data_IF_629970059312
#
_entry.id   IF_629970059312
#
_cell.length_a   1.000
_cell.length_b   1.000
_cell.length_c   1.000
_cell.angle_alpha   90.00
_cell.angle_beta   90.00
_cell.angle_gamma   90.00
#
_symmetry.space_group_name_H-M   'P 1'
#
loop_
_entity.id
_entity.type
_entity.pdbx_description
1 polymer ?
#
# COMPACT_ATOMS: atom_id res chain seq x y z
N UNK A 1 -14.54 15.39 -40.06
CA UNK A 1 -14.72 16.16 -39.06
C UNK A 1 -15.26 15.28 -37.36
N UNK A 2 -14.03 14.54 -36.87
CA UNK A 2 -14.35 13.70 -35.85
C UNK A 2 -12.74 12.87 -35.13
N UNK A 3 -12.59 14.23 -35.07
CA UNK A 3 -11.33 14.37 -33.76
C UNK A 3 -11.40 15.17 -32.62
N UNK A 4 -13.08 15.51 -32.05
CA UNK A 4 -12.82 16.12 -30.71
C UNK A 4 -13.29 15.87 -29.45
N UNK A 5 -13.31 14.38 -29.53
CA UNK A 5 -13.64 13.38 -28.75
C UNK A 5 -13.11 12.78 -27.92
N UNK A 6 -11.82 12.81 -28.00
CA UNK A 6 -10.82 12.13 -27.25
C UNK A 6 -9.98 13.01 -26.42
N UNK A 7 -10.04 13.81 -26.19
CA UNK A 7 -10.04 14.89 -24.62
C UNK A 7 -10.32 14.39 -23.63
N UNK A 8 -9.60 13.53 -22.41
CA UNK A 8 -10.39 12.90 -21.56
C UNK A 8 -10.88 14.32 -20.32
N UNK A 9 -12.63 14.55 -20.19
CA UNK A 9 -12.93 15.55 -19.82
C UNK A 9 -11.92 15.67 -18.50
N UNK A 10 -11.88 17.15 -18.01
CA UNK A 10 -11.56 17.47 -16.64
C UNK A 10 -12.24 17.20 -15.44
N UNK A 11 -13.65 16.62 -15.16
CA UNK A 11 -13.62 15.60 -14.05
C UNK A 11 -12.91 14.45 -13.84
N UNK A 12 -12.40 13.89 -14.40
CA UNK A 12 -10.82 12.57 -13.95
C UNK A 12 -9.98 13.16 -13.00
N UNK A 13 -9.79 14.59 -12.40
CA UNK A 13 -8.83 15.07 -11.83
C UNK A 13 -9.01 15.32 -10.62
N UNK A 14 -10.27 15.18 -10.20
CA UNK A 14 -10.46 15.32 -8.77
C UNK A 14 -11.95 13.97 -8.06
N UNK A 15 -11.33 12.99 -7.82
CA UNK A 15 -12.25 12.33 -7.36
C UNK A 15 -12.92 11.19 -8.59
N UNK A 16 -12.12 10.54 -8.99
CA UNK A 16 -12.45 9.18 -10.25
C UNK A 16 -14.30 8.81 -10.11
N UNK A 17 -14.42 9.26 -11.23
CA UNK A 17 -15.78 8.69 -11.35
C UNK A 17 -16.01 6.86 -10.92
N UNK A 18 -14.85 6.27 -11.49
CA UNK A 18 -14.46 4.79 -10.69
C UNK A 18 -15.22 4.72 -9.47
N UNK A 19 -14.99 5.36 -8.43
CA UNK A 19 -15.87 5.14 -7.01
C UNK A 19 -17.04 5.08 -6.75
N UNK A 20 -17.96 5.80 -8.07
CA UNK A 20 -18.81 5.72 -7.97
C UNK A 20 -19.61 5.19 -9.00
N UNK A 21 -19.32 4.13 -9.87
CA UNK A 21 -19.78 3.11 -10.72
C UNK A 21 -19.42 1.86 -10.12
N UNK A 22 -19.19 1.55 -9.46
CA UNK A 22 -19.03 0.16 -8.29
C UNK A 22 -20.75 0.12 -7.68
N UNK A 23 -20.94 1.13 -6.73
CA UNK A 23 -22.24 0.99 -6.11
C UNK A 23 -23.30 1.15 -7.63
N UNK A 24 -23.26 1.44 -8.61
CA UNK A 24 -24.68 1.54 -9.79
C UNK A 24 -24.41 0.30 -10.05
N UNK A 25 -22.98 -0.47 -10.48
CA UNK A 25 -22.30 -1.94 -11.37
C UNK A 25 -23.36 -3.20 -10.18
N UNK A 26 -23.18 -3.00 -9.20
CA UNK A 26 -23.76 -3.57 -7.90
C UNK A 26 -25.20 -3.62 -7.85
N UNK A 27 -26.16 -2.38 -7.76
CA UNK A 27 -27.52 -2.18 -8.16
C UNK A 27 -28.01 -2.57 -9.80
N UNK A 28 -27.32 -2.59 -10.65
CA UNK A 28 -27.75 -2.69 -12.09
C UNK A 28 -27.62 -4.33 -12.44
N UNK A 29 -26.57 -4.86 -11.70
CA UNK A 29 -26.75 -6.35 -12.16
C UNK A 29 -28.01 -7.40 -10.62
N UNK A 30 -27.94 -6.70 -9.73
CA UNK A 30 -29.23 -7.20 -9.01
C UNK A 30 -30.44 -6.89 -9.28
N UNK A 31 -31.27 -6.00 -10.38
CA UNK A 31 -31.99 -5.65 -10.71
C UNK A 31 -31.93 -6.16 -12.16
N UNK A 32 -31.54 -6.74 -13.00
CA UNK A 32 -31.51 -6.98 -14.79
C UNK A 32 -30.94 -8.79 -14.86
N UNK A 33 -32.10 -9.85 -14.85
CA UNK A 33 -31.75 -11.10 -14.84
C UNK A 33 -31.38 -11.96 -15.74
N UNK A 34 -30.59 -11.38 -17.09
CA UNK A 34 -30.02 -12.12 -18.05
C UNK A 34 -29.36 -11.43 -19.70
N UNK A 35 -29.61 -10.01 -19.68
CA UNK A 35 -28.93 -9.56 -20.40
C UNK A 35 -27.96 -8.44 -19.90
N UNK A 36 -26.76 -8.77 -20.50
CA UNK A 36 -25.23 -7.63 -20.37
C UNK A 36 -24.22 -8.26 -19.49
N UNK A 37 -24.23 -9.66 -19.58
CA UNK A 37 -22.79 -10.31 -19.08
C UNK A 37 -21.81 -9.63 -19.21
N UNK A 38 -21.72 -9.69 -20.77
CA UNK A 38 -20.27 -9.12 -20.95
C UNK A 38 -20.25 -7.72 -21.32
N UNK A 39 -21.59 -7.05 -20.84
CA UNK A 39 -21.19 -5.25 -20.52
C UNK A 39 -20.58 -5.10 -19.05
N UNK A 40 -21.42 -5.96 -18.27
CA UNK A 40 -20.52 -6.06 -16.98
C UNK A 40 -18.99 -6.57 -16.62
N UNK A 41 -18.64 -7.60 -17.15
CA UNK A 41 -17.39 -8.09 -17.85
C UNK A 41 -16.83 -6.64 -17.92
N UNK A 42 -17.09 -6.71 -19.15
CA UNK A 42 -16.27 -5.14 -19.68
C UNK A 42 -15.68 -4.10 -18.79
N UNK A 43 -17.29 -3.55 -17.96
CA UNK A 43 -16.91 -2.64 -16.98
C UNK A 43 -15.80 -2.88 -15.80
N UNK A 44 -15.88 -4.44 -15.71
CA UNK A 44 -15.50 -4.80 -14.25
C UNK A 44 -13.55 -4.95 -14.98
N UNK A 45 -13.79 -5.15 -16.14
CA UNK A 45 -12.21 -5.42 -16.45
C UNK A 45 -11.63 -3.95 -16.69
N UNK A 46 -12.69 -3.13 -16.92
CA UNK A 46 -11.96 -2.01 -17.06
C UNK A 46 -11.82 -1.07 -15.61
N UNK A 47 -12.98 -0.98 -15.05
CA UNK A 47 -12.13 -0.97 -12.90
C UNK A 47 -10.99 -1.40 -12.91
N UNK A 48 -10.49 -2.64 -13.24
CA UNK A 48 -9.53 -3.42 -12.36
C UNK A 48 -8.43 -3.05 -12.96
N UNK A 49 -8.70 -2.58 -14.27
CA UNK A 49 -7.09 -1.82 -15.45
C UNK A 49 -7.29 -0.45 -14.74
N UNK A 50 -7.94 0.41 -14.61
CA UNK A 50 -8.12 1.93 -13.80
C UNK A 50 -7.85 1.40 -12.51
N UNK A 51 -7.37 0.68 -11.74
CA UNK A 51 -7.15 0.70 -10.27
C UNK A 51 -5.69 -0.04 -10.32
N UNK A 52 -5.24 -0.80 -11.20
CA UNK A 52 -4.34 -1.19 -11.32
C UNK A 52 -3.04 -0.03 -11.42
N UNK A 53 -3.56 0.80 -13.15
CA UNK A 53 -2.97 1.82 -13.19
C UNK A 53 -3.06 2.80 -11.57
N UNK A 54 -2.94 3.29 -11.54
CA UNK A 54 -3.78 4.06 -9.66
C UNK A 54 -2.67 3.81 -8.67
N UNK A 55 -2.54 2.58 -8.48
CA UNK A 55 -2.52 1.82 -7.44
C UNK A 55 -0.78 1.66 -7.60
N UNK A 56 -0.19 0.88 -9.40
CA UNK A 56 0.73 0.89 -9.92
C UNK A 56 1.41 2.60 -9.76
N UNK A 57 1.20 3.84 -10.08
CA UNK A 57 1.74 4.87 -10.38
C UNK A 57 1.77 5.60 -8.47
N UNK A 58 1.13 4.96 -8.01
CA UNK A 58 0.80 5.90 -6.40
C UNK A 58 2.07 4.73 -5.71
N UNK A 59 2.79 3.48 -6.06
CA UNK A 59 3.38 2.63 -5.43
C UNK A 59 4.88 2.85 -6.01
N UNK A 60 4.96 3.95 -7.33
CA UNK A 60 5.91 4.38 -8.14
C UNK A 60 6.40 5.95 -7.48
N UNK A 61 5.34 6.38 -7.03
CA UNK A 61 5.72 7.53 -6.46
C UNK A 61 5.54 7.96 -4.58
N UNK A 62 4.67 6.68 -3.89
CA UNK A 62 4.46 7.41 -2.08
C UNK A 62 5.62 6.57 -1.45
N UNK A 63 5.89 6.94 -0.31
CA UNK A 63 6.96 6.67 0.34
C UNK A 63 5.56 5.62 1.48
N UNK A 64 6.80 5.15 1.78
CA UNK A 64 5.94 3.85 2.97
C UNK A 64 4.54 4.63 3.84
N UNK A 65 4.81 5.43 4.36
CA UNK A 65 3.93 6.41 5.39
C UNK A 65 2.73 7.11 4.43
N UNK A 66 3.25 7.73 3.13
CA UNK A 66 1.67 7.82 2.74
C UNK A 66 0.94 6.70 2.01
N UNK A 67 1.86 5.50 1.82
CA UNK A 67 0.80 4.11 1.49
C UNK A 67 0.18 3.93 2.96
N UNK A 68 0.60 4.33 3.91
CA UNK A 68 0.05 3.93 5.30
C UNK A 68 -1.58 4.54 5.29
N UNK A 69 -1.31 5.76 4.95
CA UNK A 69 -2.30 7.09 5.11
C UNK A 69 -3.44 6.50 3.87
N UNK A 70 -2.97 6.22 2.69
CA UNK A 70 -3.72 5.38 2.27
C UNK A 70 -4.40 4.16 1.98
N UNK A 71 -3.97 3.50 3.03
CA UNK A 71 -4.12 2.31 3.03
C UNK A 71 -5.63 1.46 3.26
N UNK A 72 -6.50 2.15 4.00
CA UNK A 72 -7.76 1.90 4.07
C UNK A 72 -8.56 1.83 2.91
N UNK A 73 -8.30 3.01 1.84
CA UNK A 73 -9.09 3.76 0.67
C UNK A 73 -8.52 2.56 -0.41
N UNK A 74 -7.20 2.37 -0.59
CA UNK A 74 -6.89 1.66 -1.45
C UNK A 74 -7.60 -0.42 -0.71
N UNK A 75 -7.68 -0.50 -0.04
CA UNK A 75 -8.28 -1.95 0.76
C UNK A 75 -9.88 -1.93 0.26
N UNK A 76 -10.21 -0.57 0.56
CA UNK A 76 -11.53 -0.22 -0.08
C UNK A 76 -12.12 -1.51 -1.23
N UNK A 77 -11.05 -0.09 -2.20
CA UNK A 77 -11.61 -0.19 -3.64
C UNK A 77 -11.26 -1.74 -4.06
N UNK A 78 -10.50 -2.15 -3.65
CA UNK A 78 -10.09 -3.65 -4.09
C UNK A 78 -11.18 -4.61 -3.40
N UNK A 79 -11.79 -4.74 -1.79
CA UNK A 79 -12.85 -5.28 -1.60
C UNK A 79 -14.11 -4.68 -2.31
N UNK A 80 -14.82 -3.47 -2.98
CA UNK A 80 -14.97 -2.81 -3.56
C UNK A 80 -15.86 -4.30 -5.06
N UNK A 81 -14.65 -3.75 -5.99
CA UNK A 81 -14.74 -4.53 -6.91
C UNK A 81 -14.56 -6.04 -7.12
N UNK A 82 -14.04 -7.02 -5.90
CA UNK A 82 -14.68 -8.43 -5.36
C UNK A 82 -16.05 -8.63 -5.61
N UNK A 83 -16.27 -7.50 -4.85
CA UNK A 83 -17.96 -7.77 -4.37
C UNK A 83 -18.80 -7.38 -5.70
N UNK A 84 -18.52 -6.49 -6.11
CA UNK A 84 -18.85 -6.23 -7.61
C UNK A 84 -18.96 -7.42 -8.83
N UNK A 85 -17.69 -7.86 -8.84
CA UNK A 85 -17.34 -9.21 -9.36
C UNK A 85 -18.27 -10.23 -8.61
N UNK A 86 -17.99 -10.81 -7.48
CA UNK A 86 -18.92 -11.79 -6.94
C UNK A 86 -20.41 -11.63 -7.11
N UNK A 87 -20.96 -10.52 -7.20
CA UNK A 87 -22.23 -10.15 -7.22
C UNK A 87 -22.62 -11.02 -8.79
N UNK A 88 -22.12 -10.58 -9.31
CA UNK A 88 -21.95 -10.69 -10.85
C UNK A 88 -21.45 -11.86 -11.84
N UNK A 89 -21.32 -12.58 -10.67
CA UNK A 89 -20.71 -14.35 -10.89
C UNK A 89 -19.69 -14.20 -11.86
N UNK A 90 -19.09 -13.56 -12.05
CA UNK A 90 -17.64 -13.17 -12.94
C UNK A 90 -16.69 -13.69 -12.54
N UNK A 91 -16.13 -15.05 -12.82
CA UNK A 91 -15.10 -16.04 -11.90
C UNK A 91 -13.56 -15.48 -12.51
N UNK A 92 -13.84 -15.05 -13.39
CA UNK A 92 -12.71 -14.34 -15.07
C UNK A 92 -11.84 -13.36 -13.73
N UNK A 93 -12.86 -12.44 -13.76
CA UNK A 93 -12.72 -11.19 -12.88
C UNK A 93 -12.15 -11.50 -11.52
N UNK A 94 -12.78 -11.89 -10.84
CA UNK A 94 -12.19 -12.79 -9.62
C UNK A 94 -11.13 -13.04 -9.32
N UNK A 95 -11.08 -13.67 -10.53
CA UNK A 95 -9.35 -14.40 -10.38
C UNK A 95 -8.69 -13.46 -10.86
N UNK A 96 -8.80 -12.36 -11.84
CA UNK A 96 -7.82 -11.53 -12.43
C UNK A 96 -7.42 -10.41 -11.19
N UNK A 97 -8.72 -10.45 -10.45
CA UNK A 97 -8.14 -9.40 -9.14
C UNK A 97 -7.24 -10.20 -8.01
N UNK A 98 -7.42 -11.65 -8.00
CA UNK A 98 -6.40 -12.19 -7.09
C UNK A 98 -5.31 -12.42 -7.39
N UNK A 99 -4.66 -12.47 -9.02
CA UNK A 99 -3.72 -12.35 -9.59
C UNK A 99 -2.86 -10.96 -9.85
N UNK A 100 -3.55 -10.11 -9.97
CA UNK A 100 -3.06 -8.89 -9.64
C UNK A 100 -2.84 -8.33 -7.83
N UNK A 101 -3.54 -9.06 -7.65
CA UNK A 101 -2.84 -8.82 -6.22
C UNK A 101 -1.45 -9.33 -5.54
N UNK A 102 -1.38 -10.74 -6.41
CA UNK A 102 -0.15 -11.36 -5.45
C UNK A 102 0.51 -10.91 -6.49
N UNK A 103 0.49 -10.54 -7.78
CA UNK A 103 1.72 -9.70 -8.70
C UNK A 103 2.19 -8.35 -8.06
N UNK A 104 1.38 -7.64 -7.62
CA UNK A 104 1.34 -6.82 -7.36
C UNK A 104 1.42 -6.50 -5.53
N UNK A 105 2.00 -7.58 -4.79
CA UNK A 105 1.91 -7.58 -3.55
C UNK A 105 2.47 -6.22 -2.96
N UNK A 106 3.70 -5.69 -3.54
CA UNK A 106 4.36 -4.57 -2.84
C UNK A 106 4.18 -3.20 -2.47
N UNK A 107 2.69 -3.36 -3.87
CA UNK A 107 1.64 -2.16 -3.92
C UNK A 107 0.82 -2.01 -2.57
N UNK A 108 1.12 -2.99 -1.45
CA UNK A 108 0.26 -3.28 -0.42
C UNK A 108 1.09 -3.25 1.07
N UNK A 109 0.81 -2.82 2.08
CA UNK A 109 1.03 -3.47 3.71
C UNK A 109 0.70 -4.67 3.80
N UNK A 110 1.11 -5.60 4.22
CA UNK A 110 1.13 -6.74 4.23
C UNK A 110 -0.38 -6.69 5.21
N UNK A 111 -0.57 -5.72 6.10
CA UNK A 111 -1.78 -6.06 6.74
C UNK A 111 -3.14 -5.75 6.16
N UNK A 112 -3.18 -5.15 4.59
CA UNK A 112 -3.40 -4.34 3.74
C UNK A 112 -4.38 -6.24 3.01
N UNK A 113 -3.18 -6.78 2.66
CA UNK A 113 -3.32 -7.93 2.42
C UNK A 113 -4.10 -9.06 2.77
N UNK A 114 -3.95 -9.29 4.28
CA UNK A 114 -4.60 -9.39 5.35
C UNK A 114 -5.89 -9.05 5.55
N UNK A 115 -6.39 -8.22 5.48
CA UNK A 115 -7.94 -7.37 5.60
C UNK A 115 -8.65 -7.87 4.33
N UNK A 116 -7.77 -7.16 3.19
CA UNK A 116 -8.05 -8.08 1.85
C UNK A 116 -8.58 -9.88 2.12
N UNK A 117 -7.66 -10.85 2.93
CA UNK A 117 -7.71 -12.14 2.51
C UNK A 117 -8.84 -12.58 3.92
N UNK A 118 -9.23 -11.69 4.67
CA UNK A 118 -10.29 -12.42 5.96
C UNK A 118 -12.11 -11.54 4.94
N UNK A 119 -11.49 -10.78 4.16
CA UNK A 119 -12.83 -10.54 3.47
C UNK A 119 -13.08 -11.73 2.55
N UNK A 120 -12.17 -12.06 1.54
CA UNK A 120 -12.63 -12.55 0.47
C UNK A 120 -13.19 -14.38 1.26
N UNK A 121 -12.34 -14.44 2.53
CA UNK A 121 -12.55 -15.85 3.49
C UNK A 121 -13.98 -15.67 3.56
N UNK A 122 -15.18 -14.45 4.21
CA UNK A 122 -16.03 -14.58 4.87
C UNK A 122 -16.96 -14.96 3.84
N UNK A 123 -16.75 -14.86 2.48
CA UNK A 123 -17.57 -14.64 1.14
C UNK A 123 -17.93 -16.42 1.21
N UNK A 124 -19.28 -16.68 0.88
CA UNK A 124 -19.12 -18.18 0.66
C UNK A 124 -18.93 -18.25 -0.93
N UNK A 125 -17.89 -19.45 -1.22
CA UNK A 125 -18.33 -19.25 -2.58
C UNK A 125 -19.20 -20.06 -3.56
N UNK A 126 -19.73 -19.42 -4.80
CA UNK A 126 -20.64 -19.97 -5.58
C UNK A 126 -20.29 -20.86 -6.18
N UNK A 127 -19.04 -21.47 -6.57
CA UNK A 127 -18.52 -21.90 -7.72
C UNK A 127 -17.38 -22.42 -7.14
N UNK A 128 -16.85 -23.57 -8.02
CA UNK A 128 -15.10 -24.46 -7.32
C UNK A 128 -14.21 -23.46 -8.23
N UNK A 129 -14.34 -22.70 -9.13
CA UNK A 129 -12.65 -22.63 -9.96
C UNK A 129 -11.96 -21.13 -8.77
N UNK A 130 -13.37 -20.16 -8.52
CA UNK A 130 -13.03 -19.29 -7.47
C UNK A 130 -12.71 -19.55 -5.99
N UNK A 131 -12.77 -20.88 -5.44
CA UNK A 131 -12.26 -21.41 -4.53
C UNK A 131 -10.66 -21.99 -4.87
N UNK A 132 -10.52 -22.49 -6.03
CA UNK A 132 -9.02 -22.71 -6.10
C UNK A 132 -7.89 -21.52 -5.43
N UNK A 133 -8.44 -20.58 -6.66
CA UNK A 133 -7.98 -19.13 -6.75
C UNK A 133 -8.04 -18.40 -5.17
N UNK A 134 -9.31 -18.46 -4.09
CA UNK A 134 -9.05 -18.19 -3.07
C UNK A 134 -8.23 -18.64 -2.09
N UNK A 135 -7.91 -20.26 -2.35
CA UNK A 135 -7.20 -20.65 -1.56
C UNK A 135 -5.72 -20.25 -1.96
N UNK A 136 -5.41 -20.51 -3.10
CA UNK A 136 -4.21 -19.98 -3.24
C UNK A 136 -3.56 -18.19 -2.80
N UNK A 137 -4.65 -17.49 -2.82
CA UNK A 137 -4.40 -16.03 -2.17
C UNK A 137 -4.37 -16.26 -0.56
N UNK A 138 -5.37 -16.78 -0.45
CA UNK A 138 -5.01 -17.11 1.56
C UNK A 138 -3.54 -17.90 1.58
N UNK A 139 -3.40 -18.94 0.87
CA UNK A 139 -2.20 -19.54 1.12
C UNK A 139 -0.85 -18.79 1.30
N UNK A 140 -0.92 -17.75 -0.31
CA UNK A 140 0.01 -16.73 -0.22
C UNK A 140 0.29 -16.12 1.30
N UNK A 141 -1.07 -14.93 1.03
CA UNK A 141 -1.29 -13.77 2.98
C UNK A 141 -0.40 -14.62 3.55
N UNK A 142 -0.71 -16.12 4.25
CA UNK A 142 -0.46 -16.76 5.45
C UNK A 142 0.94 -17.28 5.11
N UNK A 143 1.86 -17.77 3.92
CA UNK A 143 2.99 -18.02 3.94
C UNK A 143 4.63 -16.49 3.70
N UNK A 144 3.61 -15.81 3.39
CA UNK A 144 4.05 -14.00 3.58
C UNK A 144 4.17 -13.89 5.53
N UNK A 145 3.04 -14.08 5.87
CA UNK A 145 3.24 -13.58 7.51
C UNK A 145 3.83 -14.97 7.99
N UNK A 146 4.43 -16.36 7.61
CA UNK A 146 5.41 -16.97 8.32
C UNK A 146 6.56 -16.54 7.72
N UNK A 147 6.86 -15.95 6.61
CA UNK A 147 8.41 -16.03 6.51
C UNK A 147 8.61 -14.62 6.48
N UNK A 148 8.10 -13.83 7.46
CA UNK A 148 8.28 -12.35 8.11
C UNK A 148 8.43 -12.79 9.19
N UNK A 149 7.43 -13.56 10.39
CA UNK A 149 7.24 -14.05 11.41
C UNK A 149 8.51 -14.51 12.38
N UNK A 150 9.51 -15.66 11.02
CA UNK A 150 10.47 -16.63 10.96
C UNK A 150 11.46 -15.94 11.20
N UNK A 151 11.82 -14.68 10.63
CA UNK A 151 12.94 -13.76 10.53
C UNK A 151 12.75 -13.13 12.07
N UNK A 152 13.90 -13.06 12.43
CA UNK A 152 14.17 -12.53 14.20
C UNK A 152 13.65 -11.27 14.12
N UNK A 153 13.32 -11.21 15.01
CA UNK A 153 12.62 -9.95 15.83
C UNK A 153 13.93 -9.05 15.86
N UNK A 154 13.34 -7.04 15.55
CA UNK A 154 14.47 -6.19 15.33
C UNK A 154 15.63 -6.63 16.67
N UNK A 155 16.76 -6.03 16.49
CA UNK A 155 17.91 -6.54 17.60
C UNK A 155 18.16 -4.96 18.39
N UNK A 156 18.42 -5.17 19.68
CA UNK A 156 17.75 -3.89 20.59
C UNK A 156 18.85 -2.63 20.11
N UNK A 157 20.01 -2.94 19.39
CA UNK A 157 21.06 -2.28 19.26
C UNK A 157 20.93 -2.16 17.39
N UNK A 158 20.26 -2.74 16.91
CA UNK A 158 20.02 -2.17 15.45
C UNK A 158 18.79 -0.78 15.22
N UNK A 159 19.45 0.28 14.85
CA UNK A 159 19.34 1.27 14.54
C UNK A 159 18.83 1.55 13.29
N UNK A 160 19.06 1.03 12.44
CA UNK A 160 18.46 0.76 10.85
C UNK A 160 17.31 1.34 10.68
N UNK A 161 16.86 1.96 9.84
CA UNK A 161 16.18 2.53 9.53
C UNK A 161 15.62 2.29 7.94
N UNK A 162 15.09 1.65 7.41
CA UNK A 162 14.67 1.08 5.81
C UNK A 162 13.60 1.58 5.06
N UNK A 163 14.07 2.75 5.08
CA UNK A 163 13.27 3.96 4.83
C UNK A 163 14.10 4.72 3.58
N UNK A 164 14.04 4.27 1.89
CA UNK A 164 14.67 4.88 1.18
C UNK A 164 13.59 6.03 0.95
N UNK A 165 14.36 7.40 0.70
CA UNK A 165 13.76 8.69 -0.14
C UNK A 165 13.89 8.37 -1.46
N UNK A 166 12.89 9.06 -2.60
CA UNK A 166 13.27 8.66 -3.98
C UNK A 166 14.54 10.17 -4.88
N UNK A 167 14.69 11.01 -3.67
CA UNK A 167 15.53 12.26 -4.49
C UNK A 167 16.62 11.62 -4.45
N UNK A 168 17.59 11.92 -6.00
CA UNK A 168 18.66 10.91 -5.97
C UNK A 168 20.08 12.03 -5.80
N UNK A 169 19.75 13.42 -4.77
CA UNK A 169 20.61 13.94 -4.47
C UNK A 169 21.72 13.80 -3.52
N UNK A 170 22.78 14.39 -3.47
CA UNK A 170 23.67 14.35 -2.47
C UNK A 170 23.32 14.17 -1.16
N UNK A 171 22.42 15.21 -1.05
CA UNK A 171 22.07 15.08 0.89
C UNK A 171 21.44 13.98 1.22
N UNK A 172 20.42 13.89 -0.12
CA UNK A 172 19.68 12.53 0.97
C UNK A 172 20.26 11.50 0.54
N UNK A 173 20.91 10.90 -0.21
CA UNK A 173 21.68 9.81 -0.47
C UNK A 173 22.87 9.78 0.92
N UNK A 174 23.65 11.18 1.38
CA UNK A 174 23.95 11.02 3.01
C UNK A 174 22.94 10.84 4.06
N UNK A 175 21.72 10.78 3.47
CA UNK A 175 20.83 11.02 4.93
C UNK A 175 20.55 9.28 5.00
N UNK A 176 20.44 8.66 3.38
CA UNK A 176 20.02 7.22 3.36
C UNK A 176 20.75 6.75 3.81
N UNK A 177 22.28 6.94 3.78
CA UNK A 177 23.22 6.41 4.58
C UNK A 177 23.54 6.30 6.07
N UNK A 178 23.01 7.59 6.66
CA UNK A 178 22.93 7.42 7.95
C UNK A 178 21.85 6.59 8.54
N UNK A 179 20.79 6.33 7.87
CA UNK A 179 19.13 5.62 8.36
C UNK A 179 19.57 4.17 8.31
N UNK A 180 20.49 4.12 7.11
CA UNK A 180 20.48 2.75 6.91
C UNK A 180 21.51 1.94 8.08
N UNK A 181 22.41 3.12 8.50
CA UNK A 181 23.48 2.92 9.86
C UNK A 181 23.30 1.85 10.89
N UNK A 182 23.23 0.89 11.11
CA UNK A 182 22.72 0.33 11.99
C UNK A 182 23.11 0.78 13.74
N UNK A 183 24.32 1.18 13.87
CA UNK A 183 25.85 1.18 14.83
C UNK A 183 25.28 3.45 15.20
N UNK A 184 25.06 4.12 13.94
CA UNK A 184 24.19 5.19 13.89
C UNK A 184 23.51 5.68 14.63
N UNK A 185 23.00 6.39 15.54
CA UNK A 185 22.12 7.26 16.39
C UNK A 185 21.68 8.59 16.42
N UNK A 186 23.06 9.43 15.90
CA UNK A 186 22.64 10.86 15.75
C UNK A 186 23.66 10.92 15.01
N UNK A 187 23.68 12.31 14.01
CA UNK A 187 24.38 12.93 13.36
C UNK A 187 24.20 14.40 13.54
N UNK A 188 25.28 15.02 13.12
CA UNK A 188 24.88 16.80 12.97
C UNK A 188 26.02 16.85 11.92
N UNK A 189 25.20 18.07 11.04
CA UNK A 189 25.54 17.88 9.91
C UNK A 189 25.47 19.70 9.09
N UNK A 190 26.63 20.26 9.17
CA UNK A 190 26.84 21.50 8.88
C UNK A 190 26.58 21.93 7.61
N UNK A 191 24.85 22.10 6.94
CA UNK A 191 24.43 22.51 5.79
C UNK A 191 23.40 24.04 5.75
N UNK A 192 24.00 24.47 4.38
CA UNK A 192 23.18 26.02 4.26
C UNK A 192 21.66 25.98 4.18
N UNK A 193 20.95 27.14 4.10
CA UNK A 193 19.64 27.37 5.12
C UNK A 193 18.95 26.20 3.74
N UNK A 194 19.00 26.32 2.65
CA UNK A 194 17.88 25.59 1.43
C UNK A 194 18.26 24.24 1.89
N UNK A 195 19.22 23.96 1.76
CA UNK A 195 19.69 22.40 2.16
C UNK A 195 18.87 21.95 2.92
N UNK A 196 19.35 22.01 4.34
CA UNK A 196 18.40 21.80 5.77
C UNK A 196 17.15 22.25 5.32
N UNK A 197 16.66 23.30 4.94
CA UNK A 197 15.07 23.04 4.63
C UNK A 197 14.46 21.76 3.54
N UNK A 198 15.38 21.08 2.56
CA UNK A 198 15.25 20.04 1.82
C UNK A 198 15.08 18.60 3.25
N UNK A 199 16.34 18.54 3.49
CA UNK A 199 16.19 17.02 4.49
C UNK A 199 15.08 17.34 5.31
N UNK A 200 14.96 18.42 6.65
CA UNK A 200 13.58 18.71 7.14
C UNK A 200 11.88 18.30 6.61
N UNK A 201 12.16 18.48 5.18
CA UNK A 201 10.93 18.05 4.13
C UNK A 201 10.70 16.36 3.76
N UNK A 202 12.10 16.16 3.21
CA UNK A 202 12.40 14.49 3.56
C UNK A 202 11.86 14.01 4.34
N UNK A 203 12.32 14.27 5.83
CA UNK A 203 12.42 13.33 6.96
C UNK A 203 10.99 13.65 7.57
N UNK A 204 9.97 15.31 7.02
CA UNK A 204 8.76 14.83 7.42
C UNK A 204 7.85 13.84 6.86
N UNK A 205 8.31 13.90 5.33
CA UNK A 205 7.09 13.75 4.19
C UNK A 205 7.62 11.81 4.55
N UNK A 206 9.14 11.31 5.24
CA UNK A 206 9.19 9.99 5.17
C UNK A 206 8.35 9.42 6.29
N UNK A 207 7.71 10.54 7.06
CA UNK A 207 7.35 9.86 8.47
C UNK A 207 8.10 8.70 9.74
N UNK A 208 8.92 9.02 9.27
CA UNK A 208 10.25 8.04 9.91
C UNK A 208 10.72 8.66 11.66
N UNK A 209 10.89 7.54 12.75
CA UNK A 209 11.32 7.83 14.08
C UNK A 209 12.73 9.27 13.64
N UNK A 210 12.72 10.26 13.40
CA UNK A 210 13.93 10.57 13.58
C UNK A 210 13.18 11.82 13.60
N UNK A 211 13.83 12.58 15.46
CA UNK A 211 14.16 14.17 15.72
C UNK A 211 15.20 14.83 14.54
N UNK A 212 15.18 16.16 14.08
CA UNK A 212 15.89 16.84 13.42
C UNK A 212 15.68 17.73 13.99
N UNK A 213 16.74 18.92 14.69
CA UNK A 213 16.65 19.80 15.23
C UNK A 213 17.55 21.22 14.62
N UNK A 214 17.48 22.42 13.64
CA UNK A 214 18.57 23.13 13.28
C UNK A 214 19.38 23.68 14.78
N UNK A 215 20.31 23.48 14.99
CA UNK A 215 20.99 24.35 15.69
C UNK A 215 21.45 25.29 15.61
N UNK A 216 21.23 26.92 15.84
CA UNK A 216 21.52 28.27 14.99
C UNK A 216 22.88 28.64 16.05
N UNK A 217 24.02 28.07 15.92
CA UNK A 217 25.07 28.65 16.52
C UNK A 217 26.18 28.51 15.44
N UNK A 218 26.97 29.34 15.17
CA UNK A 218 28.22 29.31 14.14
C UNK A 218 27.25 30.11 12.92
N UNK A 219 28.03 30.32 11.75
CA UNK A 219 27.95 29.43 10.59
C UNK A 219 28.41 28.82 9.67
N UNK A 220 28.12 28.00 8.62
CA UNK A 220 26.60 27.44 8.77
C UNK A 220 26.46 27.15 10.07
N UNK A 221 25.25 27.12 10.20
CA UNK A 221 24.39 26.44 11.09
C UNK A 221 24.24 24.13 11.14
N UNK A 222 23.71 24.06 11.84
CA UNK A 222 23.84 22.57 12.07
C UNK A 222 22.57 21.74 12.38
N UNK A 223 22.61 20.90 11.44
CA UNK A 223 21.27 19.98 11.45
C UNK A 223 21.96 18.66 12.43
N UNK A 224 20.99 18.64 13.04
CA UNK A 224 20.62 17.35 13.91
C UNK A 224 20.24 16.99 13.77
N UNK A 225 19.95 14.85 13.36
CA UNK A 225 19.61 14.39 13.58
C UNK A 225 19.98 13.21 14.61
N UNK A 226 18.51 12.85 14.95
CA UNK A 226 18.56 11.65 16.05
C UNK A 226 17.56 10.94 15.68
N UNK A 227 17.96 9.19 15.91
CA UNK A 227 16.88 8.05 15.58
C UNK A 227 16.47 8.01 17.00
N UNK A 228 14.81 7.98 17.32
CA UNK A 228 14.46 8.08 18.26
C UNK A 228 13.77 6.53 18.72
N UNK A 229 13.65 5.98 19.70
CA UNK A 229 13.51 4.75 20.54
C UNK A 229 12.08 4.34 19.79
N UNK A 230 10.98 5.05 19.78
CA UNK A 230 9.79 5.09 18.74
C UNK A 230 10.15 3.51 17.85
N UNK A 231 11.38 3.49 16.78
CA UNK A 231 11.24 2.45 16.00
C UNK A 231 11.03 0.95 16.96
N UNK A 232 11.54 1.29 18.03
CA UNK A 232 11.67 -0.05 18.17
C UNK A 232 9.94 -0.56 18.82
N UNK A 233 9.35 0.09 19.34
CA UNK A 233 8.41 0.40 19.55
C UNK A 233 7.31 -0.06 18.49
N UNK A 234 7.41 0.70 17.40
CA UNK A 234 6.86 0.51 16.35
C UNK A 234 7.01 -0.99 15.46
N UNK A 235 8.05 -1.30 15.24
CA UNK A 235 8.43 -2.98 14.93
C UNK A 235 7.96 -3.86 15.83
N UNK A 236 7.73 -3.69 17.30
CA UNK A 236 7.80 -4.73 18.26
C UNK A 236 6.00 -4.19 18.11
N UNK A 237 5.65 -3.55 18.05
CA UNK A 237 3.55 -3.23 17.52
C UNK A 237 3.67 -3.90 16.66
N UNK A 238 4.04 -3.98 15.19
CA UNK A 238 4.00 -4.13 13.86
C UNK A 238 3.78 -5.78 14.07
N UNK A 239 5.31 -6.22 14.92
CA UNK A 239 4.82 -7.86 15.12
C UNK A 239 4.18 -8.22 15.79
N UNK A 240 3.97 -7.83 16.46
CA UNK A 240 2.50 -8.22 17.34
C UNK A 240 1.63 -8.20 16.96
N UNK A 241 1.14 -7.16 15.76
CA UNK A 241 -0.25 -7.41 15.20
C UNK A 241 -0.25 -8.12 13.59
N UNK A 242 1.16 -8.91 13.44
CA UNK A 242 1.25 -9.77 12.47
C UNK A 242 0.97 -11.19 12.78
N UNK A 243 1.40 -11.28 14.35
CA UNK A 243 1.16 -12.49 15.15
C UNK A 243 -0.43 -12.62 15.53
N UNK A 244 -1.00 -11.37 15.63
CA UNK A 244 -2.93 -11.84 15.97
C UNK A 244 -3.26 -11.94 14.36
N UNK A 245 -2.64 -11.68 13.39
CA UNK A 245 -2.93 -11.44 12.19
C UNK A 245 -3.02 -12.88 11.48
N UNK A 246 -1.81 -13.17 11.58
CA UNK A 246 -1.70 -15.03 11.64
C UNK A 246 -2.47 -15.85 12.23
N UNK A 247 -2.32 -15.40 13.48
CA UNK A 247 -3.28 -16.42 14.53
C UNK A 247 -4.92 -16.66 13.73
N UNK A 248 -5.03 -15.40 13.69
CA UNK A 248 -6.72 -15.43 13.67
C UNK A 248 -6.86 -16.08 11.72
N UNK A 249 -6.21 -15.63 10.64
CA UNK A 249 -6.12 -16.66 10.13
C UNK A 249 -6.04 -18.01 9.92
N UNK A 250 -5.20 -18.33 10.87
CA UNK A 250 -5.07 -19.78 11.20
C UNK A 250 -6.34 -20.55 11.73
N UNK A 251 -6.82 -19.71 12.79
CA UNK A 251 -7.88 -20.18 13.71
C UNK A 251 -9.12 -20.06 12.43
N UNK A 252 -9.40 -18.91 11.80
CA UNK A 252 -10.62 -19.66 10.55
C UNK A 252 -10.52 -20.90 9.82
N UNK A 253 -9.21 -21.58 9.63
CA UNK A 253 -9.09 -22.76 8.72
C UNK A 253 -9.14 -23.97 9.65
#
# INVERSE_FOLDING_TARGET
MIQHWFTAPSYLQNGGMIDKLTPLIKRWVEQSADAHHTVTHWLLVHQLNALAQRHNEQAGTESAAVRQRGASERVKQVIDLLNAALSSRDDVICNSIIDYLIDNENNYLLLDLVAIARHIKRQRPKFNTTEQQRTRFLAFVRNKLITVLDSPPRQADDWSIIATDRCGCADCQELNTFLQASDLTHKTWPLAKGRRQHIHGIVEGMSIPVSHQTERSGSPHKLHLKKCEQLFKDAQMQREQLEEALCVLQAEF
#
